data_IF_279292531602
#
_entry.id   IF_279292531602
#
_cell.length_a   1.000
_cell.length_b   1.000
_cell.length_c   1.000
_cell.angle_alpha   90.00
_cell.angle_beta   90.00
_cell.angle_gamma   90.00
#
_symmetry.space_group_name_H-M   'P 1'
#
loop_
_entity.id
_entity.type
_entity.pdbx_description
1 polymer ?
#
# COMPACT_ATOMS: atom_id res chain seq x y z
N UNK A 1 0.53 -5.48 -6.57
CA UNK A 1 1.08 -4.49 -7.52
C UNK A 1 1.31 -3.18 -7.14
N UNK A 2 2.75 -2.42 -7.31
CA UNK A 2 3.23 -1.65 -6.41
C UNK A 2 2.30 -0.27 -6.88
N UNK A 3 2.37 0.98 -6.11
CA UNK A 3 1.49 2.06 -6.30
C UNK A 3 -0.38 1.83 -6.25
N UNK A 4 -0.56 0.39 -5.46
CA UNK A 4 -1.92 0.33 -5.78
C UNK A 4 -2.45 0.76 -4.52
N UNK A 5 -2.02 1.57 -3.56
CA UNK A 5 -2.89 2.23 -2.47
C UNK A 5 -3.03 1.34 -1.25
N UNK A 6 -2.01 0.00 -1.40
CA UNK A 6 -1.85 -0.64 -0.33
C UNK A 6 -2.16 -0.23 1.50
N UNK A 7 -1.24 0.73 1.38
CA UNK A 7 -0.68 1.51 2.81
C UNK A 7 -2.13 2.03 3.00
N UNK A 8 -2.37 2.70 2.00
CA UNK A 8 -3.49 4.14 2.26
C UNK A 8 -4.80 3.17 2.88
N UNK A 9 -5.05 1.95 2.17
CA UNK A 9 -6.51 1.36 2.34
C UNK A 9 -5.81 0.81 3.87
N UNK A 10 -5.01 0.34 4.03
CA UNK A 10 -4.68 -0.55 5.43
C UNK A 10 -4.43 0.54 6.77
N UNK A 11 -3.90 2.05 6.59
CA UNK A 11 -4.56 3.26 7.33
C UNK A 11 -5.55 3.42 7.87
N UNK A 12 -6.79 3.08 6.44
CA UNK A 12 -8.05 3.35 5.99
C UNK A 12 -8.90 2.73 7.06
N UNK A 13 -8.38 1.10 7.10
CA UNK A 13 -9.39 -0.16 7.67
C UNK A 13 -8.61 0.37 9.39
N UNK A 14 -7.56 0.67 9.67
CA UNK A 14 -7.01 0.75 10.76
C UNK A 14 -7.94 2.14 11.62
N UNK A 15 -8.25 3.31 10.90
CA UNK A 15 -8.71 4.46 11.39
C UNK A 15 -10.29 4.19 11.82
N UNK A 16 -11.01 3.27 10.64
CA UNK A 16 -12.52 2.95 11.00
C UNK A 16 -12.61 1.95 12.13
N UNK A 17 -11.69 1.00 12.31
CA UNK A 17 -12.25 0.17 13.36
C UNK A 17 -12.35 0.73 14.90
N UNK A 18 -11.89 2.08 14.83
CA UNK A 18 -11.73 3.12 16.05
C UNK A 18 -11.41 2.26 17.43
N UNK A 19 -10.59 1.35 17.24
CA UNK A 19 -9.93 0.65 18.60
C UNK A 19 -9.31 1.06 19.44
N UNK A 20 -9.00 1.35 20.96
CA UNK A 20 -8.22 2.19 21.65
C UNK A 20 -6.69 2.28 21.38
N UNK A 21 -6.44 1.03 20.77
CA UNK A 21 -5.12 1.63 20.46
C UNK A 21 -4.79 1.21 19.15
N UNK A 22 -4.17 2.31 18.17
CA UNK A 22 -3.60 1.90 16.78
C UNK A 22 -2.15 2.22 17.13
N UNK A 23 -1.03 1.41 16.37
CA UNK A 23 -0.30 1.98 15.95
C UNK A 23 0.39 1.42 14.59
N UNK A 24 0.86 2.29 13.40
CA UNK A 24 1.63 2.12 12.38
C UNK A 24 3.15 1.58 13.08
N UNK A 25 3.46 1.05 12.16
CA UNK A 25 5.14 0.29 12.23
C UNK A 25 5.00 0.40 10.50
N UNK A 26 6.15 1.50 10.29
CA UNK A 26 6.60 1.14 9.11
C UNK A 26 8.08 1.98 9.30
N UNK A 27 8.80 1.30 8.06
CA UNK A 27 10.65 1.11 8.06
C UNK A 27 10.86 2.92 8.23
N UNK A 28 10.09 3.51 7.65
CA UNK A 28 10.66 4.89 8.19
C UNK A 28 10.68 5.46 9.23
N UNK A 29 10.08 4.56 10.45
CA UNK A 29 9.91 5.28 11.80
C UNK A 29 11.53 4.48 12.84
N UNK A 30 11.85 3.23 12.09
CA UNK A 30 12.95 2.78 12.35
C UNK A 30 14.15 2.73 11.56
N UNK A 31 14.48 3.63 10.44
CA UNK A 31 15.50 4.09 9.82
C UNK A 31 16.89 4.03 10.93
N UNK A 32 17.71 3.66 10.37
CA UNK A 32 19.17 3.85 10.88
C UNK A 32 19.11 2.69 12.52
N UNK A 33 17.89 1.86 12.03
CA UNK A 33 18.47 0.70 13.69
C UNK A 33 18.72 -0.69 12.88
N UNK A 34 19.90 -0.81 13.83
CA UNK A 34 20.20 -2.53 13.50
C UNK A 34 19.00 -3.47 14.15
N UNK A 35 19.10 -4.43 13.07
CA UNK A 35 18.19 -5.42 13.23
C UNK A 35 17.55 -5.93 14.22
N UNK A 36 19.09 -5.90 16.01
CA UNK A 36 18.73 -6.21 16.92
C UNK A 36 17.46 -4.96 17.56
N UNK A 37 17.45 -3.58 17.57
CA UNK A 37 16.97 -2.42 17.58
C UNK A 37 15.66 -2.51 17.08
N UNK A 38 15.24 -3.05 15.87
CA UNK A 38 14.08 -3.07 14.94
C UNK A 38 13.40 -4.64 15.89
N UNK A 39 13.86 -5.45 15.95
CA UNK A 39 13.62 -6.56 16.82
C UNK A 39 12.82 -6.30 18.11
N UNK A 40 13.65 -5.23 19.22
CA UNK A 40 13.41 -4.60 20.01
C UNK A 40 12.09 -3.99 20.33
N UNK A 41 12.12 -2.92 18.96
CA UNK A 41 10.75 -2.19 18.74
C UNK A 41 9.57 -2.88 18.63
N UNK A 42 9.75 -3.53 17.78
CA UNK A 42 8.40 -4.72 17.22
C UNK A 42 7.95 -5.29 18.55
N UNK A 43 8.92 -5.84 19.58
CA UNK A 43 8.28 -6.53 20.71
C UNK A 43 7.64 -5.86 21.47
N UNK A 44 8.52 -4.58 21.76
CA UNK A 44 7.76 -2.96 22.30
C UNK A 44 6.31 -2.86 21.97
N UNK A 45 5.76 -2.65 20.64
CA UNK A 45 4.69 -2.10 20.00
C UNK A 45 3.91 -3.55 20.23
N UNK A 46 4.05 -4.82 20.54
CA UNK A 46 3.00 -5.97 20.42
C UNK A 46 2.93 -5.73 21.75
N UNK A 47 3.99 -5.58 22.55
CA UNK A 47 3.63 -5.78 24.36
C UNK A 47 2.96 -4.37 24.50
N UNK A 48 3.04 -3.35 24.12
CA UNK A 48 1.85 -2.48 24.48
C UNK A 48 0.46 -2.57 23.90
N UNK A 49 0.51 -3.14 22.45
CA UNK A 49 -0.72 -3.59 21.75
C UNK A 49 -1.72 -4.41 22.76
N UNK A 50 -0.76 -5.31 23.39
CA UNK A 50 -1.42 -6.11 24.22
C UNK A 50 -2.12 -6.00 25.21
N UNK A 51 -1.38 -4.69 26.21
CA UNK A 51 -1.97 -3.83 27.29
C UNK A 51 -3.67 -3.38 26.78
N UNK A 52 -4.07 -3.32 25.81
CA UNK A 52 -5.16 -2.68 25.46
C UNK A 52 -6.61 -3.94 24.93
N UNK A 53 -7.65 -3.80 25.25
CA UNK A 53 -8.38 -4.43 24.79
C UNK A 53 -9.03 -4.80 23.81
N UNK A 54 -9.29 -4.10 22.72
CA UNK A 54 -8.63 -4.06 21.55
C UNK A 54 -7.68 -2.97 20.62
N UNK A 55 -6.90 -3.72 19.77
CA UNK A 55 -5.63 -3.06 19.79
C UNK A 55 -5.61 -3.62 17.75
N UNK A 56 -4.85 -2.42 17.32
CA UNK A 56 -4.93 -3.02 15.86
C UNK A 56 -3.15 -2.25 15.34
N UNK A 57 -2.55 -3.22 15.18
CA UNK A 57 -1.12 -3.05 14.64
C UNK A 57 -0.69 -3.30 12.75
N UNK A 58 -0.34 -1.45 12.16
CA UNK A 58 -0.36 -2.20 10.91
C UNK A 58 1.14 -1.98 10.85
N UNK A 59 1.40 -3.20 10.34
CA UNK A 59 3.11 -3.37 9.91
C UNK A 59 3.07 -3.20 8.04
N UNK A 60 3.75 -1.74 7.72
CA UNK A 60 3.57 -1.76 6.80
C UNK A 60 4.66 -1.67 5.55
N UNK A 61 4.69 -2.26 4.29
CA UNK A 61 5.92 -2.44 3.55
C UNK A 61 7.14 -3.72 4.27
N UNK A 62 6.34 -4.95 3.97
CA UNK A 62 7.01 -6.36 4.76
C UNK A 62 8.05 -6.36 4.55
N UNK A 63 8.50 -6.41 2.58
CA UNK A 63 9.71 -6.35 2.48
C UNK A 63 10.89 -5.14 2.48
N UNK A 64 10.35 -4.34 3.29
CA UNK A 64 11.24 -2.72 3.38
C UNK A 64 11.53 -3.50 5.32
N UNK A 65 11.23 -3.40 5.84
CA UNK A 65 10.93 -3.55 7.37
C UNK A 65 12.10 -4.71 7.09
N UNK A 66 12.00 -6.33 6.34
CA UNK A 66 12.26 -7.16 6.73
C UNK A 66 14.30 -6.43 5.59
N UNK A 67 14.64 -5.77 5.36
CA UNK A 67 15.16 -5.46 3.87
C UNK A 67 15.86 -5.47 3.41
N UNK A 68 14.53 -6.35 2.72
CA UNK A 68 14.90 -7.20 1.34
C UNK A 68 15.21 -6.65 0.39
N UNK A 69 16.42 -7.49 -0.52
CA UNK A 69 17.11 -7.14 -1.43
C UNK A 69 17.09 -8.17 -2.42
N UNK A 70 16.60 -8.26 -3.80
CA UNK A 70 16.70 -8.95 -5.12
C UNK A 70 17.60 -9.20 -5.28
N UNK A 71 18.75 -8.92 -5.08
CA UNK A 71 20.03 -9.35 -5.97
C UNK A 71 20.71 -9.84 -4.77
N UNK A 72 20.89 -11.30 -5.12
CA UNK A 72 21.52 -12.22 -3.61
C UNK A 72 21.13 -12.52 -2.89
N UNK A 73 19.25 -12.46 -2.65
CA UNK A 73 18.02 -12.56 -1.87
C UNK A 73 18.94 -12.61 -0.56
N UNK A 74 18.73 -10.69 0.10
CA UNK A 74 19.61 -10.64 1.12
C UNK A 74 17.61 -10.43 2.09
N UNK A 75 17.94 -10.67 3.31
CA UNK A 75 17.10 -10.18 4.08
C UNK A 75 17.29 -10.50 5.74
N UNK A 76 16.52 -9.94 6.89
CA UNK A 76 17.05 -9.79 8.04
C UNK A 76 16.32 -11.23 8.70
N UNK A 77 16.85 -12.04 8.53
CA UNK A 77 16.69 -13.03 9.10
C UNK A 77 15.60 -13.02 10.72
N UNK A 78 16.60 -11.81 11.31
CA UNK A 78 16.17 -11.80 13.28
C UNK A 78 15.19 -11.22 13.03
N UNK A 79 14.65 -10.10 12.15
CA UNK A 79 13.31 -9.46 12.05
C UNK A 79 12.50 -10.67 11.62
N UNK A 80 12.63 -11.28 10.51
CA UNK A 80 11.43 -12.45 9.86
C UNK A 80 11.10 -13.42 11.19
N UNK A 81 12.00 -13.76 12.14
CA UNK A 81 12.10 -14.74 13.31
C UNK A 81 10.71 -14.16 14.12
N UNK A 82 11.19 -12.77 14.21
CA UNK A 82 10.62 -12.04 15.37
C UNK A 82 9.17 -11.83 14.72
N UNK A 83 8.70 -11.93 13.41
CA UNK A 83 7.35 -11.16 13.30
C UNK A 83 6.53 -12.93 12.87
N UNK A 84 7.43 -13.88 12.40
CA UNK A 84 6.63 -14.56 12.70
C UNK A 84 6.22 -15.44 13.91
N UNK A 85 7.24 -14.95 14.95
CA UNK A 85 6.33 -14.97 16.45
C UNK A 85 5.64 -14.29 16.73
N UNK A 86 5.83 -13.06 16.74
CA UNK A 86 4.65 -11.49 17.15
C UNK A 86 3.54 -11.61 16.21
N UNK A 87 3.32 -12.77 15.05
CA UNK A 87 2.14 -12.91 14.45
C UNK A 87 1.47 -13.74 14.98
N UNK A 88 1.91 -14.98 15.35
CA UNK A 88 1.33 -16.21 15.76
C UNK A 88 0.63 -16.26 16.95
N UNK A 89 1.53 -14.85 18.57
CA UNK A 89 1.16 -15.05 19.39
C UNK A 89 -0.13 -14.67 19.62
N UNK A 90 -0.99 -15.56 20.52
CA UNK A 90 -1.98 -14.73 21.10
C UNK A 90 -2.28 -13.56 22.03
N UNK A 91 -3.22 -12.86 21.70
CA UNK A 91 -3.81 -11.76 22.73
C UNK A 91 -3.51 -12.47 24.21
N UNK A 92 -3.22 -11.77 25.57
CA UNK A 92 -3.74 -12.10 26.40
C UNK A 92 -5.56 -12.85 26.44
N UNK A 93 -6.30 -13.37 28.07
CA UNK A 93 -7.78 -13.97 27.72
C UNK A 93 -8.26 -12.04 27.87
N UNK A 94 -9.04 -11.98 27.49
CA UNK A 94 -10.11 -11.01 26.74
C UNK A 94 -9.77 -9.75 26.47
N UNK A 95 -8.46 -9.81 25.63
CA UNK A 95 -7.37 -9.15 24.44
C UNK A 95 -8.45 -9.69 23.31
N UNK A 96 -8.42 -8.50 22.18
CA UNK A 96 -8.11 -8.81 20.70
C UNK A 96 -7.34 -7.84 19.76
N UNK A 97 -6.35 -8.79 19.13
CA UNK A 97 -5.72 -7.80 18.34
C UNK A 97 -5.64 -8.18 17.29
N UNK A 98 -5.88 -7.19 16.12
CA UNK A 98 -5.86 -7.16 14.97
C UNK A 98 -4.66 -6.68 13.93
N UNK A 99 -3.96 -7.19 13.07
CA UNK A 99 -2.92 -7.16 12.41
C UNK A 99 -3.08 -6.99 10.72
N UNK A 100 -2.68 -6.10 10.42
CA UNK A 100 -2.69 -5.73 9.08
C UNK A 100 -1.79 -5.12 8.45
N UNK A 101 -0.95 -5.71 7.10
CA UNK A 101 0.02 -6.00 7.09
C UNK A 101 -0.15 -5.52 5.13
N UNK A 102 1.14 -5.11 4.80
CA UNK A 102 1.37 -4.67 3.26
C UNK A 102 2.52 -4.81 3.13
N UNK A 103 2.26 -5.79 1.71
CA UNK A 103 3.26 -5.92 0.98
C UNK A 103 3.09 -6.19 -0.51
N UNK A 104 4.12 -6.02 -1.17
CA UNK A 104 4.37 -5.81 -2.38
C UNK A 104 4.79 -7.18 -3.51
N UNK A 105 5.69 -7.64 -2.29
CA UNK A 105 6.44 -8.64 -3.02
C UNK A 105 5.76 -9.88 -2.19
N UNK A 106 4.43 -10.17 -2.11
CA UNK A 106 3.73 -11.53 -1.93
C UNK A 106 4.40 -12.95 -2.15
N UNK A 107 5.20 -13.13 -3.03
CA UNK A 107 5.97 -14.60 -3.28
C UNK A 107 6.85 -14.69 -2.58
N UNK A 108 7.82 -13.99 -2.67
CA UNK A 108 8.84 -13.68 -1.33
C UNK A 108 8.41 -14.00 0.18
N UNK A 109 7.43 -13.46 0.19
CA UNK A 109 6.54 -13.69 1.71
C UNK A 109 5.89 -15.24 1.78
N UNK A 110 5.63 -15.48 1.09
CA UNK A 110 5.13 -16.93 0.55
C UNK A 110 6.61 -18.20 0.86
N UNK A 111 7.48 -17.60 0.25
CA UNK A 111 8.96 -18.45 0.47
C UNK A 111 9.52 -18.42 1.79
N UNK A 112 9.28 -17.13 2.55
CA UNK A 112 10.60 -16.92 3.63
C UNK A 112 8.73 -17.75 4.79
N UNK A 113 8.07 -18.06 4.09
CA UNK A 113 7.05 -18.81 4.98
C UNK A 113 6.45 -17.88 6.51
N UNK A 114 6.79 -16.47 6.00
CA UNK A 114 5.49 -15.58 6.44
C UNK A 114 4.45 -14.84 6.05
N UNK A 115 4.10 -15.71 5.03
CA UNK A 115 2.42 -15.37 4.79
C UNK A 115 1.45 -16.41 5.55
N UNK A 116 2.12 -17.77 5.88
CA UNK A 116 0.94 -18.68 6.17
C UNK A 116 0.66 -17.80 8.34
N UNK A 117 1.57 -16.92 8.87
CA UNK A 117 1.02 -16.53 9.80
C UNK A 117 -0.19 -15.50 9.87
N UNK A 118 -0.25 -15.09 8.54
CA UNK A 118 -1.66 -14.27 8.43
C UNK A 118 -3.30 -15.10 7.59
N UNK A 119 -4.46 -14.60 8.39
CA UNK A 119 -5.24 -15.07 8.66
C UNK A 119 -6.27 -15.41 7.19
N UNK A 120 -5.65 -14.10 6.83
CA UNK A 120 -6.33 -13.93 5.45
C UNK A 120 -5.68 -13.30 4.30
N UNK A 121 -5.54 -13.02 3.24
CA UNK A 121 -4.77 -12.46 2.11
C UNK A 121 -5.34 -11.88 1.38
N UNK A 122 -5.59 -10.24 1.11
CA UNK A 122 -6.45 -9.59 0.41
C UNK A 122 -5.58 -9.26 -0.72
N UNK A 123 -6.09 -9.04 -2.46
CA UNK A 123 -5.34 -8.84 -3.24
C UNK A 123 -5.79 -7.13 -3.75
N UNK A 124 -4.86 -6.76 -4.28
CA UNK A 124 -5.05 -5.27 -4.38
C UNK A 124 -4.58 -4.53 -6.19
N UNK A 125 -5.56 -5.26 -6.83
CA UNK A 125 -5.41 -4.88 -7.83
C UNK A 125 -4.98 -3.38 -8.64
N UNK A 126 -4.33 -3.12 -9.46
CA UNK A 126 -4.05 -2.09 -10.55
C UNK A 126 -5.89 -1.69 -11.39
N UNK A 127 -5.59 -0.70 -11.38
CA UNK A 127 -7.01 0.00 -12.33
C UNK A 127 -6.44 -0.81 -13.59
N UNK A 128 -7.74 -1.39 -14.47
CA UNK A 128 -7.53 -2.15 -15.46
C UNK A 128 -8.40 -1.30 -16.94
N UNK A 129 -8.98 -0.73 -16.56
CA UNK A 129 -10.23 -0.25 -17.56
C UNK A 129 -10.12 1.18 -17.76
N UNK A 130 -10.42 1.54 -18.65
CA UNK A 130 -10.55 3.12 -18.86
C UNK A 130 -11.91 3.91 -18.16
N UNK A 131 -12.57 3.05 -17.83
CA UNK A 131 -13.75 3.56 -16.90
C UNK A 131 -13.19 4.06 -15.36
N UNK A 132 -12.60 2.76 -14.65
CA UNK A 132 -11.54 3.06 -13.24
C UNK A 132 -11.24 4.24 -13.31
N UNK A 133 -10.26 5.12 -14.84
CA UNK A 133 -9.23 6.12 -14.58
C UNK A 133 -10.58 7.37 -14.57
N UNK A 134 -11.40 7.23 -15.06
CA UNK A 134 -12.59 8.60 -15.51
C UNK A 134 -13.74 8.88 -13.95
N UNK A 135 -13.39 7.44 -13.32
CA UNK A 135 -13.64 7.34 -12.32
C UNK A 135 -13.37 8.12 -11.19
N UNK A 136 -11.49 8.15 -11.48
CA UNK A 136 -11.04 8.51 -10.30
C UNK A 136 -10.94 10.62 -10.76
N UNK A 137 -10.45 10.36 -11.74
CA UNK A 137 -11.04 11.89 -12.47
C UNK A 137 -12.16 12.65 -12.04
N UNK A 138 -13.50 11.83 -12.00
CA UNK A 138 -14.43 12.64 -11.75
C UNK A 138 -14.41 13.10 -10.10
N UNK A 139 -13.67 11.89 -9.12
CA UNK A 139 -13.62 12.56 -8.27
C UNK A 139 -12.44 13.41 -7.43
N UNK A 140 -11.59 13.83 -8.68
CA UNK A 140 -10.72 15.04 -8.28
C UNK A 140 -11.38 15.72 -8.60
N UNK A 141 -11.34 17.27 -7.76
CA UNK A 141 -11.83 18.50 -8.30
C UNK A 141 -10.94 19.46 -8.78
N UNK A 142 -11.63 20.14 -10.05
CA UNK A 142 -10.94 20.97 -10.65
C UNK A 142 -9.65 20.97 -11.25
N UNK A 143 -9.06 19.42 -11.82
CA UNK A 143 -7.97 18.91 -12.91
C UNK A 143 -8.81 18.97 -14.37
N UNK A 144 -9.93 18.78 -14.49
CA UNK A 144 -10.08 18.60 -15.65
C UNK A 144 -11.82 19.37 -16.13
N UNK A 145 -11.90 20.38 -16.94
CA UNK A 145 -13.01 20.71 -17.52
C UNK A 145 -13.78 19.88 -18.65
N UNK A 146 -15.55 20.09 -18.59
CA UNK A 146 -15.80 19.37 -18.97
C UNK A 146 -16.23 19.04 -20.27
N UNK A 147 -15.09 19.86 -21.32
CA UNK A 147 -15.21 19.46 -22.59
C UNK A 147 -13.80 18.70 -22.82
N UNK A 148 -13.11 18.65 -21.14
CA UNK A 148 -11.96 17.78 -22.02
C UNK A 148 -12.14 16.73 -21.01
N UNK A 149 -13.07 16.43 -20.34
CA UNK A 149 -13.51 15.21 -19.42
C UNK A 149 -14.13 14.47 -20.40
N UNK A 150 -15.66 14.83 -21.29
CA UNK A 150 -15.89 14.65 -22.60
C UNK A 150 -14.62 13.73 -23.66
N UNK A 151 -13.48 14.42 -23.86
CA UNK A 151 -12.31 13.95 -24.69
C UNK A 151 -11.82 13.08 -24.12
N UNK A 152 -11.68 13.11 -22.43
CA UNK A 152 -10.80 11.65 -21.91
C UNK A 152 -11.89 10.89 -21.91
N UNK A 153 -12.78 10.74 -22.01
CA UNK A 153 -14.27 9.75 -21.93
C UNK A 153 -14.29 8.85 -23.31
N UNK A 154 -13.68 9.62 -24.40
CA UNK A 154 -14.09 8.78 -25.86
C UNK A 154 -12.61 8.52 -26.17
N UNK A 155 -11.75 9.15 -25.66
CA UNK A 155 -10.28 8.10 -25.63
C UNK A 155 -10.18 7.39 -24.52
N UNK A 156 -10.46 6.97 -23.44
CA UNK A 156 -10.76 5.91 -22.73
C UNK A 156 -11.40 4.51 -23.02
N UNK A 157 -12.41 5.33 -23.81
CA UNK A 157 -13.25 4.37 -24.00
C UNK A 157 -13.07 3.20 -24.51
N UNK A 158 -12.99 2.04 -24.03
CA UNK A 158 -12.91 0.08 -24.36
C UNK A 158 -11.38 0.28 -24.22
N UNK A 159 -10.65 1.17 -24.07
CA UNK A 159 -9.24 1.12 -23.62
C UNK A 159 -8.76 0.19 -22.43
N UNK A 160 -7.57 -0.90 -22.17
CA UNK A 160 -7.36 -1.32 -21.15
C UNK A 160 -6.03 -0.79 -20.64
N UNK A 161 -6.20 -0.49 -19.07
CA UNK A 161 -4.64 0.54 -18.54
C UNK A 161 -4.17 -0.48 -17.61
N UNK A 162 -3.00 -0.40 -17.02
CA UNK A 162 -2.53 -0.77 -15.73
C UNK A 162 -1.83 -0.01 -15.14
N UNK A 163 -2.40 0.59 -14.37
CA UNK A 163 -2.13 2.11 -13.17
C UNK A 163 -2.60 1.75 -12.27
N UNK A 164 -1.72 2.06 -10.97
CA UNK A 164 -1.79 2.12 -9.47
C UNK A 164 -2.09 3.35 -9.18
N UNK A 165 -3.27 3.76 -8.53
CA UNK A 165 -4.23 5.02 -8.13
C UNK A 165 -2.67 5.68 -7.54
N UNK A 166 -2.12 5.39 -6.64
CA UNK A 166 -0.73 6.28 -6.80
C UNK A 166 0.21 7.09 -7.75
N UNK A 167 -0.02 5.66 -8.85
CA UNK A 167 1.01 6.52 -9.83
C UNK A 167 -0.20 7.44 -11.07
N UNK A 168 -1.11 6.64 -10.79
CA UNK A 168 -2.05 7.93 -11.70
C UNK A 168 -2.39 9.03 -10.64
N UNK A 169 -2.57 9.66 -9.73
CA UNK A 169 -2.68 10.37 -8.96
C UNK A 169 -1.52 11.09 -9.49
N UNK A 170 0.02 10.38 -9.53
CA UNK A 170 1.13 11.36 -9.68
C UNK A 170 1.24 12.11 -11.24
N UNK A 171 0.72 11.41 -11.87
CA UNK A 171 0.51 11.87 -13.47
C UNK A 171 -0.55 12.90 -13.49
N UNK A 172 -2.08 13.23 -12.75
CA UNK A 172 -2.88 14.07 -12.93
C UNK A 172 -2.27 15.28 -12.12
N UNK A 173 -1.30 15.37 -11.21
CA UNK A 173 -0.50 16.40 -10.70
C UNK A 173 -0.10 17.11 -11.52
N UNK A 174 0.64 16.58 -12.23
CA UNK A 174 2.10 16.82 -13.78
C UNK A 174 1.02 17.05 -14.69
N UNK A 175 -0.51 16.94 -14.81
CA UNK A 175 -1.30 17.46 -15.80
C UNK A 175 -1.62 18.80 -15.18
N UNK A 176 -1.59 19.08 -13.87
CA UNK A 176 -2.60 20.02 -13.76
C UNK A 176 -1.36 21.35 -13.67
N UNK A 177 -0.25 20.85 -13.47
CA UNK A 177 1.07 21.53 -14.03
C UNK A 177 1.12 22.30 -15.22
N UNK A 178 0.15 22.11 -16.00
CA UNK A 178 0.65 21.92 -17.91
C UNK A 178 -0.78 23.06 -18.12
N UNK A 179 -0.08 24.14 -19.04
CA UNK A 179 -1.25 25.06 -19.72
C UNK A 179 -2.16 24.14 -20.66
N UNK A 180 -3.49 24.71 -20.34
CA UNK A 180 -4.88 24.30 -20.72
C UNK A 180 -4.75 23.53 -21.86
N UNK A 181 -3.98 24.16 -22.86
CA UNK A 181 -4.36 23.87 -24.24
C UNK A 181 -3.32 22.32 -24.59
N UNK A 182 -2.59 21.78 -23.22
CA UNK A 182 -1.90 20.77 -23.70
C UNK A 182 -2.05 19.86 -22.35
N UNK A 183 -2.48 19.84 -21.40
CA UNK A 183 -3.28 19.33 -20.10
C UNK A 183 -3.38 18.04 -20.61
N UNK A 184 -4.81 17.77 -21.31
CA UNK A 184 -5.35 16.16 -22.21
C UNK A 184 -3.98 15.64 -22.64
N UNK A 185 -3.41 16.36 -23.85
CA UNK A 185 -2.33 15.73 -24.36
C UNK A 185 -1.41 14.56 -23.65
N UNK A 186 -0.84 15.90 -22.93
CA UNK A 186 -0.06 15.57 -21.85
C UNK A 186 -0.01 14.45 -20.79
N UNK A 187 -1.68 14.67 -20.15
CA UNK A 187 -1.72 13.57 -19.60
C UNK A 187 -1.97 12.09 -20.27
N UNK A 188 -2.61 12.10 -21.37
CA UNK A 188 -2.70 11.14 -22.14
C UNK A 188 -1.65 10.16 -22.80
N UNK A 189 -0.32 11.03 -23.05
CA UNK A 189 0.72 10.66 -23.02
C UNK A 189 1.69 9.84 -22.57
N UNK A 190 1.39 10.59 -20.89
CA UNK A 190 2.65 9.82 -19.89
C UNK A 190 1.42 8.44 -19.15
N UNK A 191 0.09 8.58 -19.41
CA UNK A 191 -0.89 7.65 -19.26
C UNK A 191 -0.49 6.84 -20.59
N UNK A 192 -0.49 6.22 -21.40
CA UNK A 192 -0.05 5.67 -22.46
C UNK A 192 1.61 4.94 -22.17
N UNK A 193 2.65 5.53 -21.76
CA UNK A 193 3.89 5.83 -21.41
C UNK A 193 4.31 4.66 -20.15
N UNK A 194 3.17 4.98 -19.21
CA UNK A 194 3.19 4.45 -17.66
C UNK A 194 2.15 3.45 -17.77
N UNK A 195 1.13 3.34 -18.24
CA UNK A 195 -0.02 2.61 -17.85
C UNK A 195 -0.33 1.74 -18.99
N UNK A 196 0.53 1.29 -20.00
CA UNK A 196 0.56 0.45 -21.26
C UNK A 196 -0.43 0.27 -21.80
N UNK A 197 -1.59 1.71 -21.91
CA UNK A 197 -2.71 1.90 -22.15
C UNK A 197 -2.73 1.23 -23.85
N UNK A 198 -3.38 -0.18 -24.27
CA UNK A 198 -3.81 -0.26 -25.51
C UNK A 198 -4.85 -0.13 -26.18
#
# INVERSE_FOLDING_TARGET
>A
PPNSGKTALAAHIALLSKFPYLKFCTAQTMLGFSELAKCQQLKKIFEDAHKSSLSCVVVDELETLLEYAPVGPRYSNNVLQTLKLLFKRSPPKGRKLLIVATTTYRDILDQLGLLASFSKVIHMSNMSTGQHILHVLNEIEHCFNDDEMKYLEKKLHDKKVYIGIKALLDLIEVARQADDKSRVGRFIGQLEDVAGMI
#
